data_IF_707294551328
#
_entry.id   IF_707294551328
#
_cell.length_a   1.000
_cell.length_b   1.000
_cell.length_c   1.000
_cell.angle_alpha   90.00
_cell.angle_beta   90.00
_cell.angle_gamma   90.00
#
_symmetry.space_group_name_H-M   'P 1'
#
loop_
_entity.id
_entity.type
_entity.pdbx_description
1 polymer ?
#
# COMPACT_ATOMS: atom_id res chain seq x y z
N UNK A 1 -10.32 -8.49 -12.43
CA UNK A 1 -10.71 -8.77 -10.89
C UNK A 1 -9.49 -8.36 -9.94
N UNK A 2 -8.34 -9.04 -10.52
CA UNK A 2 -7.02 -8.62 -9.76
C UNK A 2 -6.57 -7.18 -10.00
N UNK A 3 -7.05 -6.23 -10.84
CA UNK A 3 -7.65 -4.90 -10.79
C UNK A 3 -8.03 -3.91 -9.91
N UNK A 4 -9.27 -4.47 -9.56
CA UNK A 4 -10.06 -3.57 -8.30
C UNK A 4 -9.60 -4.03 -6.94
N UNK A 5 -8.79 -4.77 -6.61
CA UNK A 5 -8.22 -4.84 -5.42
C UNK A 5 -7.41 -4.10 -5.40
N UNK A 6 -5.86 -4.35 -6.81
CA UNK A 6 -4.75 -3.49 -6.52
C UNK A 6 -5.13 -1.79 -6.53
N UNK A 7 -6.18 -1.22 -7.38
CA UNK A 7 -6.75 -0.12 -7.17
C UNK A 7 -7.27 0.28 -5.80
N UNK A 8 -7.72 -0.25 -5.09
CA UNK A 8 -8.27 0.02 -3.65
C UNK A 8 -7.18 0.17 -3.22
N UNK A 9 -6.14 -1.13 -3.25
CA UNK A 9 -4.92 -0.68 -2.72
C UNK A 9 -3.97 0.41 -2.95
N UNK A 10 -3.53 0.94 -4.18
CA UNK A 10 -2.98 2.01 -4.72
C UNK A 10 -3.81 3.04 -3.81
N UNK A 11 -5.11 3.00 -4.09
CA UNK A 11 -5.44 4.50 -2.85
C UNK A 11 -5.43 4.83 -1.85
N UNK A 12 -5.62 3.80 -1.33
CA UNK A 12 -5.32 3.84 -0.01
C UNK A 12 -4.24 4.10 0.27
N UNK A 13 -3.13 3.09 -0.11
CA UNK A 13 -1.62 3.65 0.28
C UNK A 13 -1.36 5.22 -0.13
N UNK A 14 -1.96 6.07 -1.51
CA UNK A 14 -1.79 7.28 -2.09
C UNK A 14 -2.43 7.76 -0.45
N UNK A 15 -3.32 8.02 -0.24
CA UNK A 15 -4.00 8.29 1.01
C UNK A 15 -3.48 8.61 2.27
N UNK A 16 -2.73 7.20 2.38
CA UNK A 16 -2.04 7.00 3.83
C UNK A 16 -0.46 7.87 3.80
N UNK A 17 0.13 7.97 2.16
CA UNK A 17 1.30 8.62 2.41
C UNK A 17 0.88 10.24 2.38
N UNK A 18 -0.12 10.36 1.87
CA UNK A 18 0.01 12.16 2.16
C UNK A 18 1.07 12.39 1.47
N UNK A 19 1.40 14.13 2.18
CA UNK A 19 2.31 14.89 1.70
C UNK A 19 4.17 13.53 1.85
N UNK A 20 4.09 12.83 2.31
CA UNK A 20 5.24 12.07 2.83
C UNK A 20 5.67 11.86 1.41
N UNK A 21 7.09 11.97 1.15
CA UNK A 21 7.81 11.25 0.08
C UNK A 21 7.89 9.56 -0.10
N UNK A 22 7.84 9.38 -1.16
CA UNK A 22 8.18 7.82 -1.13
C UNK A 22 9.15 6.98 -0.34
N UNK A 23 10.17 8.23 -0.41
CA UNK A 23 11.37 8.13 0.89
C UNK A 23 11.10 7.82 2.15
N UNK A 24 10.40 8.63 2.42
CA UNK A 24 9.69 8.92 4.00
C UNK A 24 8.89 7.58 4.42
N UNK A 25 7.72 7.57 3.29
CA UNK A 25 6.93 6.42 3.44
C UNK A 25 7.53 4.80 3.21
N UNK A 26 8.75 4.62 2.63
CA UNK A 26 9.26 3.79 2.20
C UNK A 26 9.98 3.41 3.81
N UNK A 27 10.61 4.26 5.05
CA UNK A 27 11.06 4.11 6.29
C UNK A 27 9.83 3.77 6.52
N UNK A 28 8.73 3.95 7.04
CA UNK A 28 7.71 4.29 7.46
C UNK A 28 6.75 2.54 7.24
N UNK A 29 6.74 2.22 6.14
CA UNK A 29 6.34 0.64 5.86
C UNK A 29 7.20 -0.43 5.95
N UNK A 30 8.40 0.31 5.47
CA UNK A 30 10.11 -0.79 6.02
C UNK A 30 9.68 -1.19 4.11
N UNK A 31 8.95 -0.97 3.40
CA UNK A 31 8.61 -1.41 1.85
C UNK A 31 9.42 -0.27 0.87
N UNK A 32 10.70 -1.08 0.19
CA UNK A 32 10.66 0.00 -0.84
C UNK A 32 10.49 1.08 -1.80
N UNK A 33 10.95 1.74 -1.96
CA UNK A 33 9.92 3.59 -2.68
C UNK A 33 9.80 2.70 -3.90
N UNK A 34 10.88 2.01 -4.75
CA UNK A 34 10.51 1.68 -5.91
C UNK A 34 9.33 0.99 -5.89
N UNK A 35 8.90 0.15 -5.18
CA UNK A 35 7.83 -1.00 -4.74
C UNK A 35 6.55 0.10 -4.72
N UNK A 36 6.66 0.91 -3.22
CA UNK A 36 5.38 1.45 -2.89
C UNK A 36 4.91 2.42 -4.09
N UNK A 37 5.84 2.89 -5.11
CA UNK A 37 5.72 3.54 -6.50
C UNK A 37 4.75 2.92 -7.15
N UNK A 38 5.38 1.66 -7.42
CA UNK A 38 4.47 0.74 -8.27
C UNK A 38 3.03 0.39 -7.63
N UNK A 39 2.74 -0.12 -6.34
CA UNK A 39 1.83 -0.39 -5.47
C UNK A 39 0.75 0.86 -5.92
N UNK A 40 1.18 2.11 -5.72
CA UNK A 40 0.61 3.41 -6.40
C UNK A 40 0.16 3.55 -7.53
N UNK A 41 0.84 2.91 -8.46
CA UNK A 41 -0.19 2.82 -9.92
C UNK A 41 -0.91 1.59 -10.48
N UNK A 42 -0.75 0.86 -9.46
CA UNK A 42 -1.70 -0.51 -9.42
C UNK A 42 -0.90 -1.31 -10.16
N UNK A 43 0.49 -1.36 -10.04
CA UNK A 43 0.71 -2.27 -11.22
C UNK A 43 1.51 -3.28 -10.61
N UNK A 44 1.09 -3.47 -9.32
CA UNK A 44 2.28 -4.42 -8.20
C UNK A 44 1.11 -5.46 -7.88
N UNK A 45 1.38 -6.74 -8.21
CA UNK A 45 0.60 -7.80 -7.77
C UNK A 45 1.54 -7.72 -6.05
N UNK A 46 0.78 -7.55 -4.84
CA UNK A 46 1.23 -7.81 -3.67
C UNK A 46 0.77 -9.03 -3.49
N UNK A 47 1.94 -9.67 -2.17
CA UNK A 47 2.04 -10.68 -1.25
C UNK A 47 0.65 -10.60 -0.14
N UNK A 48 0.44 -11.79 0.41
CA UNK A 48 -0.51 -11.47 1.75
C UNK A 48 0.51 -11.18 3.14
N UNK A 49 2.16 -11.28 2.50
CA UNK A 49 3.17 -11.12 3.60
C UNK A 49 3.11 -9.79 3.73
N UNK A 50 3.28 -9.22 2.33
CA UNK A 50 3.47 -7.72 2.10
C UNK A 50 2.31 -6.96 2.93
N UNK A 51 1.03 -7.55 2.31
CA UNK A 51 -0.42 -6.75 2.81
C UNK A 51 -0.01 -7.07 4.57
N UNK A 52 0.17 -7.73 5.26
CA UNK A 52 0.60 -7.92 6.84
C UNK A 52 1.31 -7.00 7.10
N UNK A 53 2.69 -6.62 6.37
CA UNK A 53 3.17 -5.94 7.04
C UNK A 53 2.83 -4.25 6.85
N UNK A 54 2.01 -3.76 5.62
CA UNK A 54 1.67 -2.81 5.74
C UNK A 54 0.25 -2.36 6.94
N UNK A 55 -0.51 -3.56 6.88
CA UNK A 55 -1.26 -3.32 8.29
C UNK A 55 -0.84 -2.93 9.53
N UNK A 56 0.44 -4.35 9.81
CA UNK A 56 1.46 -3.68 11.01
C UNK A 56 1.55 -2.84 11.15
N UNK A 57 2.57 -2.43 10.26
CA UNK A 57 3.52 -0.29 10.12
C UNK A 57 2.54 0.39 9.85
N UNK A 58 1.16 0.41 9.49
CA UNK A 58 0.14 1.64 9.30
C UNK A 58 -1.04 1.45 10.72
N UNK A 59 -0.77 0.37 10.79
CA UNK A 59 -1.55 0.09 12.33
C UNK A 59 -2.80 -0.02 11.52
N UNK A 60 -3.70 -0.28 10.73
CA UNK A 60 -4.95 -0.54 9.97
C UNK A 60 -5.16 -2.14 9.79
N UNK A 61 -6.26 -1.84 9.42
CA UNK A 61 -6.97 -3.64 9.00
C UNK A 61 -7.14 -3.87 7.70
N UNK A 62 -7.34 -4.98 7.41
CA UNK A 62 -7.62 -5.29 5.90
C UNK A 62 -8.96 -4.66 5.29
N UNK A 63 -9.84 -4.45 6.44
CA UNK A 63 -11.10 -3.72 5.86
C UNK A 63 -10.95 -2.59 5.53
N UNK A 64 -9.95 -2.28 5.98
CA UNK A 64 -9.60 -0.55 5.66
C UNK A 64 -8.81 -0.23 5.02
N UNK A 65 -8.47 -1.50 3.93
CA UNK A 65 -7.60 -0.92 2.62
C UNK A 65 -8.60 -1.95 1.42
N UNK A 66 -9.49 -3.01 1.68
CA UNK A 66 -10.33 -3.06 0.81
C UNK A 66 -12.04 -3.00 1.52
N UNK A 67 -12.57 -2.56 0.14
CA UNK A 67 -14.30 -2.64 0.45
C UNK A 67 -14.89 -2.89 -0.55
N UNK A 68 -16.20 -3.48 -0.07
CA UNK A 68 -16.81 -4.22 -1.10
C UNK A 68 -17.87 -3.02 -2.21
#
# INVERSE_FOLDING_TARGET
MADRLAKQLAQFLRKRRGDLTFQQFSRKTGISDSTLHRMELAEQNVTLKTLEQICTRLKCKISDIFED
#
